data_IF_043586697614
#
_entry.id   IF_043586697614
#
_cell.length_a   1.000
_cell.length_b   1.000
_cell.length_c   1.000
_cell.angle_alpha   90.00
_cell.angle_beta   90.00
_cell.angle_gamma   90.00
#
_symmetry.space_group_name_H-M   'P 1'
#
loop_
_entity.id
_entity.type
_entity.pdbx_description
1 polymer ?
#
# COMPACT_ATOMS: atom_id res chain seq x y z
N UNK A 1 21.76 -15.38 0.55
CA UNK A 1 22.44 -14.79 -0.65
C UNK A 1 22.02 -13.99 -1.29
N UNK A 2 20.72 -13.46 -1.55
CA UNK A 2 19.99 -12.47 -1.89
C UNK A 2 20.10 -11.25 -1.31
N UNK A 3 19.85 -11.32 0.09
CA UNK A 3 19.94 -9.82 0.59
C UNK A 3 21.42 -9.55 1.14
N UNK A 4 22.52 -10.22 0.56
CA UNK A 4 24.05 -9.59 0.48
C UNK A 4 24.14 -9.12 -0.94
N UNK A 5 23.53 -9.81 -2.00
CA UNK A 5 23.27 -8.97 -3.10
C UNK A 5 22.57 -7.55 -3.47
N UNK A 6 20.95 -7.54 -2.56
CA UNK A 6 20.37 -6.14 -2.18
C UNK A 6 21.40 -5.47 -1.81
N UNK A 7 22.04 -5.70 -0.71
CA UNK A 7 23.00 -4.82 -0.03
C UNK A 7 23.96 -4.40 -0.54
N UNK A 8 24.93 -5.36 -1.59
CA UNK A 8 25.96 -4.76 -2.54
C UNK A 8 26.02 -3.93 -3.65
N UNK A 9 24.68 -3.96 -3.76
CA UNK A 9 24.35 -3.91 -5.60
C UNK A 9 23.76 -2.81 -5.33
N UNK A 10 21.98 -2.75 -4.59
CA UNK A 10 20.92 -1.54 -4.76
C UNK A 10 20.98 -0.69 -3.25
N UNK A 11 21.99 -0.95 -2.43
CA UNK A 11 22.08 -0.33 -1.23
C UNK A 11 22.60 1.23 -1.16
N UNK A 12 21.57 2.32 -0.80
CA UNK A 12 22.49 3.30 -1.06
C UNK A 12 22.77 4.11 0.33
N UNK A 13 24.10 4.23 0.17
CA UNK A 13 25.05 4.71 1.48
C UNK A 13 24.44 6.31 1.97
N UNK A 14 24.07 6.47 1.11
CA UNK A 14 24.05 8.50 1.39
C UNK A 14 22.67 8.48 2.56
N UNK A 15 21.40 7.89 1.81
CA UNK A 15 20.27 7.77 2.46
C UNK A 15 19.91 6.38 3.08
N UNK A 16 20.61 5.08 3.23
CA UNK A 16 20.34 4.02 4.02
C UNK A 16 18.76 3.56 3.25
N UNK A 17 18.77 4.21 1.91
CA UNK A 17 17.51 3.55 0.80
C UNK A 17 18.21 2.19 0.50
N UNK A 18 17.46 1.85 -0.57
CA UNK A 18 17.72 1.26 -1.51
C UNK A 18 17.39 1.78 -2.75
N UNK A 19 18.23 1.61 -4.07
CA UNK A 19 17.81 2.24 -5.70
C UNK A 19 16.84 0.76 -6.13
N UNK A 20 16.30 1.50 -7.09
CA UNK A 20 14.49 0.67 -7.40
C UNK A 20 15.24 -0.46 -8.26
N UNK A 21 16.72 -0.58 -8.75
CA UNK A 21 17.19 -1.78 -9.72
C UNK A 21 19.49 -0.89 -10.39
N UNK A 22 19.47 -2.18 -11.20
CA UNK A 22 20.33 -1.30 -11.61
C UNK A 22 20.78 -1.90 -13.36
N UNK A 23 20.57 -0.64 -13.94
CA UNK A 23 21.45 0.83 -13.64
C UNK A 23 20.16 1.30 -12.67
N UNK A 24 20.38 2.41 -11.51
CA UNK A 24 19.52 3.41 -11.49
C UNK A 24 19.06 4.44 -12.22
N UNK A 25 17.69 4.36 -12.33
CA UNK A 25 16.70 4.94 -12.91
C UNK A 25 16.17 6.57 -12.26
N UNK A 26 15.86 7.04 -12.74
CA UNK A 26 14.98 8.36 -12.39
C UNK A 26 13.76 8.54 -12.57
N UNK A 27 12.56 9.20 -12.63
CA UNK A 27 12.57 9.26 -10.81
C UNK A 27 12.53 8.14 -10.01
N UNK A 28 13.27 8.51 -8.84
CA UNK A 28 13.10 7.75 -7.91
C UNK A 28 11.77 7.38 -7.03
N UNK A 29 11.39 6.10 -6.62
CA UNK A 29 9.96 6.21 -6.40
C UNK A 29 10.06 5.26 -4.80
N UNK A 30 8.89 5.67 -4.25
CA UNK A 30 8.22 5.22 -2.82
C UNK A 30 7.83 4.05 -3.19
N UNK A 31 7.31 3.48 -4.12
CA UNK A 31 6.98 2.17 -3.86
C UNK A 31 7.76 0.99 -3.78
N UNK A 32 9.12 0.84 -4.17
CA UNK A 32 10.00 -0.47 -3.88
C UNK A 32 10.27 0.10 -2.50
N UNK A 33 10.51 1.28 -1.94
CA UNK A 33 10.88 1.24 -0.65
C UNK A 33 9.81 0.90 0.50
N UNK A 34 8.67 1.15 0.13
CA UNK A 34 7.49 0.56 0.68
C UNK A 34 7.81 -1.47 0.89
N UNK A 35 7.65 -1.47 -0.49
CA UNK A 35 7.53 -3.26 -0.47
C UNK A 35 9.09 -3.55 -0.14
N UNK A 36 9.90 -2.92 0.47
CA UNK A 36 11.27 -3.29 0.85
C UNK A 36 10.97 -3.47 2.45
N UNK A 37 10.37 -2.43 2.99
CA UNK A 37 9.80 -2.33 3.84
C UNK A 37 8.49 -3.66 4.86
N UNK A 38 7.68 -3.59 3.84
CA UNK A 38 7.25 -5.03 3.98
C UNK A 38 7.69 -6.39 3.93
N UNK A 39 8.87 -6.23 3.25
CA UNK A 39 9.99 -8.00 2.94
C UNK A 39 10.95 -7.67 4.04
N UNK A 40 11.01 -6.78 4.77
CA UNK A 40 12.06 -6.53 5.84
C UNK A 40 10.82 -6.89 7.24
N UNK A 41 9.72 -6.69 7.27
CA UNK A 41 8.67 -6.89 8.51
C UNK A 41 8.42 -8.31 8.08
N UNK A 42 8.33 -9.11 6.88
CA UNK A 42 7.82 -10.35 6.78
C UNK A 42 9.42 -11.38 7.17
N UNK A 43 10.80 -10.64 6.96
CA UNK A 43 11.71 -11.61 7.47
C UNK A 43 12.14 -11.76 8.84
N UNK A 44 11.84 -10.32 9.50
CA UNK A 44 11.64 -10.24 10.89
C UNK A 44 10.52 -11.49 11.80
N UNK A 45 9.34 -11.34 11.25
CA UNK A 45 8.10 -12.28 11.73
C UNK A 45 8.44 -14.02 11.54
N UNK A 46 9.78 -13.98 10.41
CA UNK A 46 9.97 -15.27 9.82
C UNK A 46 11.03 -15.83 10.71
N UNK A 47 12.33 -14.95 10.86
CA UNK A 47 13.26 -15.21 11.29
C UNK A 47 13.50 -15.10 12.76
N UNK A 48 12.89 -13.81 13.09
CA UNK A 48 13.05 -13.17 14.71
C UNK A 48 14.75 -12.09 14.78
N UNK A 49 15.35 -11.62 13.88
CA UNK A 49 16.44 -10.88 13.62
C UNK A 49 16.00 -9.88 13.75
N UNK A 50 16.65 -8.89 14.83
CA UNK A 50 16.56 -7.46 14.81
C UNK A 50 16.88 -6.78 14.00
N UNK A 51 17.95 -7.04 13.00
CA UNK A 51 18.47 -5.98 11.69
C UNK A 51 17.22 -5.96 10.57
N UNK A 52 16.50 -6.74 10.66
CA UNK A 52 15.23 -6.57 9.61
C UNK A 52 14.52 -5.36 10.41
N UNK A 53 14.02 -5.39 11.64
CA UNK A 53 12.73 -4.51 12.19
C UNK A 53 13.57 -3.12 12.28
N UNK A 54 15.53 -3.08 12.38
CA UNK A 54 16.08 -1.77 12.16
C UNK A 54 15.95 -0.96 10.75
N UNK A 55 16.31 -1.57 9.71
CA UNK A 55 15.77 -2.15 8.68
C UNK A 55 14.38 -1.11 8.23
N UNK A 56 13.31 -1.67 8.68
CA UNK A 56 11.86 -1.30 8.84
C UNK A 56 12.23 -0.02 9.15
N UNK A 57 12.35 0.19 10.61
CA UNK A 57 12.39 1.65 10.96
C UNK A 57 12.95 2.62 10.22
N UNK A 58 14.45 2.72 9.60
CA UNK A 58 14.61 3.54 8.68
C UNK A 58 13.86 4.31 8.15
N UNK A 59 12.98 3.05 7.06
CA UNK A 59 12.21 3.47 5.62
C UNK A 59 10.80 4.12 6.44
N UNK A 60 10.32 3.69 7.63
CA UNK A 60 9.36 4.28 8.36
C UNK A 60 9.62 6.22 8.79
N UNK A 61 10.87 5.93 8.71
CA UNK A 61 11.30 7.47 9.35
C UNK A 61 11.45 7.98 8.17
N UNK A 62 11.98 7.74 7.07
CA UNK A 62 11.60 8.06 6.19
C UNK A 62 10.40 8.66 4.91
N UNK A 63 9.24 7.50 5.11
CA UNK A 63 7.64 7.59 5.11
C UNK A 63 7.65 9.24 5.88
N UNK A 64 8.06 9.25 7.06
CA UNK A 64 7.75 10.92 8.05
C UNK A 64 8.12 11.70 7.51
N UNK A 65 9.16 11.64 7.28
CA UNK A 65 10.36 12.94 6.85
C UNK A 65 10.18 13.40 5.85
N UNK A 66 10.32 12.32 4.67
CA UNK A 66 10.59 12.92 3.52
C UNK A 66 9.18 12.76 2.49
N UNK A 67 8.62 11.51 2.65
CA UNK A 67 7.51 11.08 1.18
C UNK A 67 6.14 11.52 1.82
N UNK A 68 6.11 12.39 2.50
CA UNK A 68 4.43 13.21 2.72
C UNK A 68 4.88 14.46 2.18
N UNK A 69 3.76 14.86 1.54
CA UNK A 69 3.34 15.98 1.11
C UNK A 69 2.86 16.87 2.35
N UNK A 70 3.07 18.63 2.14
CA UNK A 70 2.08 19.37 3.55
C UNK A 70 0.77 19.11 3.62
N UNK A 71 0.46 18.37 2.90
CA UNK A 71 -1.08 18.12 2.71
C UNK A 71 -1.44 17.08 3.12
N UNK A 72 -0.57 16.34 3.56
CA UNK A 72 -0.53 15.08 4.37
C UNK A 72 -1.05 13.63 2.90
N UNK A 73 -0.31 13.97 1.67
CA UNK A 73 -0.50 13.11 0.16
C UNK A 73 0.74 12.47 0.88
N UNK A 74 0.61 11.06 0.23
CA UNK A 74 2.43 10.03 -0.48
C UNK A 74 2.35 10.89 -1.51
N UNK A 75 3.82 11.12 -1.13
CA UNK A 75 4.52 11.72 -3.19
C UNK A 75 4.96 10.09 -3.43
N UNK A 76 4.96 10.01 -5.10
CA UNK A 76 5.13 8.90 -5.20
C UNK A 76 6.67 9.19 -5.96
N UNK A 77 7.05 10.42 -6.43
CA UNK A 77 8.12 10.71 -7.65
C UNK A 77 9.45 11.53 -6.64
N UNK A 78 10.70 11.20 -6.85
CA UNK A 78 11.52 11.84 -5.94
C UNK A 78 12.78 11.89 -6.74
N UNK A 79 13.33 13.08 -6.64
CA UNK A 79 14.99 13.37 -7.73
C UNK A 79 15.99 12.08 -6.94
N UNK A 80 17.47 12.35 -7.48
CA UNK A 80 18.43 11.45 -7.09
C UNK A 80 18.63 11.67 -5.97
N UNK A 81 18.34 12.75 -5.68
CA UNK A 81 19.02 12.89 -3.88
C UNK A 81 17.15 12.44 -2.75
N UNK A 82 16.52 11.83 -3.34
CA UNK A 82 15.46 11.42 -2.48
C UNK A 82 14.11 12.67 -2.31
N UNK A 83 14.73 13.64 -2.64
CA UNK A 83 13.64 14.81 -2.16
C UNK A 83 12.48 14.94 -3.22
N UNK A 84 11.04 14.89 -3.05
CA UNK A 84 10.47 15.23 -3.65
C UNK A 84 10.08 15.77 -4.85
N UNK A 85 9.72 15.81 -6.07
CA UNK A 85 9.61 16.40 -6.75
C UNK A 85 8.48 17.53 -6.97
N UNK A 86 9.24 18.65 -7.49
CA UNK A 86 8.21 19.56 -8.03
C UNK A 86 7.01 20.07 -8.49
N UNK A 87 7.30 19.05 -10.17
CA UNK A 87 6.88 18.89 -10.95
C UNK A 87 6.01 17.15 -11.18
N UNK A 88 4.98 16.56 -11.65
CA UNK A 88 4.71 15.93 -12.05
C UNK A 88 4.35 14.87 -10.88
N UNK A 89 4.08 15.10 -10.00
CA UNK A 89 3.78 14.32 -8.50
C UNK A 89 1.98 13.74 -8.64
N UNK A 90 1.70 12.85 -8.16
CA UNK A 90 0.42 12.31 -8.16
C UNK A 90 0.65 11.53 -6.15
N UNK A 91 -0.96 11.36 -5.98
CA UNK A 91 -0.90 10.56 -4.60
C UNK A 91 -1.64 9.37 -5.20
N UNK A 92 -0.94 7.99 -4.62
CA UNK A 92 -2.00 7.06 -4.92
C UNK A 92 -3.01 6.18 -3.66
N UNK A 93 -4.32 6.35 -3.84
CA UNK A 93 -4.97 6.02 -2.31
C UNK A 93 -4.59 4.60 -2.34
N UNK A 94 -4.57 4.03 -3.09
CA UNK A 94 -3.85 2.31 -2.65
C UNK A 94 -2.27 2.05 -1.94
N UNK A 95 -1.76 3.01 -2.33
CA UNK A 95 -0.34 3.24 -1.60
C UNK A 95 -0.66 3.82 -0.19
N UNK A 96 -1.67 4.59 -0.10
CA UNK A 96 -1.87 5.12 1.15
C UNK A 96 -2.52 4.01 2.38
N UNK A 97 -3.14 3.09 1.85
CA UNK A 97 -4.15 2.10 2.55
C UNK A 97 -2.72 1.05 3.08
N UNK A 98 -2.18 0.37 1.62
CA UNK A 98 -0.94 -0.39 1.97
C UNK A 98 -0.40 -0.06 2.83
N UNK A 99 0.54 1.43 3.28
CA UNK A 99 1.08 1.98 4.40
C UNK A 99 0.39 1.63 5.63
N UNK A 100 -0.76 2.26 5.66
CA UNK A 100 -1.78 2.23 6.70
C UNK A 100 -1.92 0.65 7.48
N UNK A 101 -1.88 -0.10 6.43
CA UNK A 101 -2.04 -1.74 6.76
C UNK A 101 -0.10 -1.67 7.43
N UNK A 102 0.51 -1.23 7.17
CA UNK A 102 2.25 -1.73 7.06
C UNK A 102 2.77 -1.35 8.44
N UNK A 103 2.20 0.47 8.49
CA UNK A 103 2.79 0.75 10.15
C UNK A 103 1.71 0.08 10.77
N UNK A 104 0.73 -0.42 10.80
CA UNK A 104 0.39 -1.32 11.74
C UNK A 104 1.03 -2.58 12.40
N UNK A 105 1.27 -3.07 11.21
CA UNK A 105 1.95 -4.50 10.82
C UNK A 105 3.10 -4.48 12.15
N UNK A 106 3.97 -3.57 11.39
CA UNK A 106 5.41 -3.20 11.67
C UNK A 106 4.68 -2.53 13.57
N UNK A 107 3.93 -1.69 13.90
CA UNK A 107 4.05 -1.61 15.35
C UNK A 107 3.50 -3.00 16.01
N UNK A 108 2.85 -3.72 15.44
CA UNK A 108 2.34 -5.15 15.98
C UNK A 108 3.52 -5.57 16.37
N UNK A 109 4.75 -6.21 15.53
CA UNK A 109 5.84 -6.67 15.43
C UNK A 109 6.67 -5.99 16.59
N UNK A 110 6.56 -4.61 16.17
CA UNK A 110 7.95 -3.77 17.56
C UNK A 110 7.55 -3.48 18.78
N UNK A 111 5.48 -4.23 19.00
CA UNK A 111 5.21 -4.56 20.22
C UNK A 111 5.07 -2.96 20.30
N UNK A 112 4.63 -2.31 19.61
CA UNK A 112 4.09 -0.56 20.20
C UNK A 112 2.88 -0.08 19.57
N UNK A 113 2.08 1.01 20.19
CA UNK A 113 0.93 1.39 19.34
C UNK A 113 1.59 1.98 17.41
N UNK A 114 0.11 1.98 16.93
CA UNK A 114 0.44 2.55 15.62
C UNK A 114 1.07 4.16 15.70
N UNK A 115 1.88 4.32 14.87
CA UNK A 115 1.97 6.02 14.84
C UNK A 115 0.82 6.77 14.20
N UNK A 116 0.57 7.94 14.77
CA UNK A 116 -0.06 8.79 14.43
C UNK A 116 -0.36 9.13 12.90
N UNK A 117 0.68 8.56 12.07
CA UNK A 117 1.07 8.81 10.68
C UNK A 117 -0.44 7.85 10.24
N UNK A 118 -0.36 6.75 10.22
CA UNK A 118 -1.34 5.59 10.00
C UNK A 118 -2.62 6.23 10.25
N UNK A 119 -3.37 6.78 10.99
CA UNK A 119 -4.73 7.51 10.67
C UNK A 119 -5.10 9.16 9.81
N UNK A 120 -3.20 9.89 9.77
CA UNK A 120 -3.73 10.80 8.45
C UNK A 120 -3.78 10.14 7.33
N UNK A 121 -3.06 8.99 7.23
CA UNK A 121 -2.97 8.76 5.83
C UNK A 121 -4.32 7.77 5.14
N UNK A 122 -4.21 7.44 6.44
CA UNK A 122 -5.59 6.57 6.68
C UNK A 122 -6.89 7.94 6.04
N UNK A 123 -7.33 8.97 6.61
CA UNK A 123 -8.41 9.99 6.83
C UNK A 123 -7.90 10.96 5.42
N UNK A 124 -6.78 10.80 4.98
CA UNK A 124 -6.47 10.99 3.49
C UNK A 124 -6.97 10.48 2.43
N UNK A 125 -6.69 8.96 2.29
CA UNK A 125 -6.85 7.67 1.44
C UNK A 125 -8.16 7.97 1.68
N UNK A 126 -9.12 7.75 2.30
CA UNK A 126 -10.54 8.22 2.73
C UNK A 126 -11.54 9.35 1.86
N UNK A 127 -10.71 9.90 2.29
CA UNK A 127 -11.21 12.23 1.86
C UNK A 127 -11.11 11.79 0.73
N UNK A 128 -10.47 11.62 0.06
CA UNK A 128 -9.31 12.35 -1.57
C UNK A 128 -9.44 10.75 -2.68
N UNK A 129 -9.39 9.89 -1.65
CA UNK A 129 -9.33 8.49 -2.57
C UNK A 129 -10.25 7.38 -2.97
N UNK A 130 -11.88 7.99 -2.39
CA UNK A 130 -12.71 7.12 -2.66
C UNK A 130 -13.72 7.87 -3.55
N UNK A 131 -14.22 7.16 -4.74
CA UNK A 131 -14.86 7.37 -5.67
C UNK A 131 -16.86 7.68 -5.00
N UNK A 132 -17.51 7.92 -5.55
CA UNK A 132 -18.87 7.86 -5.11
C UNK A 132 -19.93 6.45 -5.09
N UNK A 133 -19.02 5.49 -5.72
CA UNK A 133 -19.20 4.04 -5.75
C UNK A 133 -18.48 3.34 -4.31
N UNK A 134 -17.89 3.94 -3.80
CA UNK A 134 -17.41 3.13 -2.89
C UNK A 134 -16.15 2.58 -3.15
N UNK A 135 -15.84 3.02 -4.16
CA UNK A 135 -14.18 2.04 -4.18
C UNK A 135 -13.38 2.82 -4.56
N UNK A 136 -11.99 2.57 -4.29
CA UNK A 136 -10.60 3.48 -4.34
C UNK A 136 -10.50 3.78 -5.48
N UNK A 137 -10.21 5.27 -5.97
CA UNK A 137 -9.90 5.43 -7.44
C UNK A 137 -8.23 4.97 -7.75
N UNK A 138 -7.84 5.36 -8.46
CA UNK A 138 -6.71 4.94 -9.24
C UNK A 138 -5.36 6.18 -8.71
N UNK A 139 -5.79 7.25 -8.77
CA UNK A 139 -4.83 8.14 -8.73
C UNK A 139 -5.81 9.85 -8.56
N UNK A 140 -4.85 10.68 -7.39
CA UNK A 140 -5.50 12.04 -7.44
C UNK A 140 -4.00 12.62 -7.52
N UNK A 141 -4.21 14.16 -7.38
CA UNK A 141 -3.22 15.37 -7.49
C UNK A 141 -2.97 15.13 -5.79
N UNK A 142 -1.75 15.90 -5.65
CA UNK A 142 -1.12 16.12 -4.78
C UNK A 142 -1.57 16.07 -3.69
N UNK A 143 -2.88 17.83 -3.63
CA UNK A 143 -4.11 18.43 -3.18
C UNK A 143 -5.38 17.80 -3.15
N UNK A 144 -5.87 16.99 -3.79
CA UNK A 144 -6.83 15.47 -3.43
C UNK A 144 -7.32 15.91 -4.54
N UNK A 145 -7.32 16.57 -5.59
CA UNK A 145 -8.21 16.79 -6.57
C UNK A 145 -7.87 15.27 -7.47
N UNK A 146 -8.81 14.45 -7.97
CA UNK A 146 -9.19 13.60 -9.14
C UNK A 146 -8.30 13.10 -10.36
N UNK A 147 -7.28 12.45 -9.95
CA UNK A 147 -6.39 12.38 -11.67
C UNK A 147 -6.61 11.60 -12.26
N UNK A 148 -6.69 10.32 -11.55
CA UNK A 148 -7.26 9.16 -12.77
C UNK A 148 -8.66 8.39 -11.76
N UNK A 149 -9.83 8.17 -12.45
CA UNK A 149 -11.50 8.30 -11.52
C UNK A 149 -11.47 6.56 -11.87
N UNK A 150 -10.37 5.60 -12.40
CA UNK A 150 -10.49 4.77 -12.75
C UNK A 150 -10.38 3.67 -11.35
N UNK A 151 -10.30 2.89 -11.22
CA UNK A 151 -10.28 1.70 -10.02
C UNK A 151 -9.75 0.14 -10.52
N UNK A 152 -8.80 0.26 -10.42
CA UNK A 152 -7.75 -1.13 -10.67
C UNK A 152 -8.53 -1.73 -8.98
N UNK A 153 -8.22 -3.30 -9.15
CA UNK A 153 -8.54 -4.18 -8.05
C UNK A 153 -7.69 -3.88 -7.30
N UNK A 154 -6.38 -3.75 -7.18
CA UNK A 154 -4.98 -3.92 -6.12
C UNK A 154 -5.39 -2.95 -5.14
N UNK A 155 -5.59 -1.60 -5.71
CA UNK A 155 -6.35 -0.60 -4.59
C UNK A 155 -7.69 -1.01 -3.33
N UNK A 156 -8.20 -1.91 -3.64
CA UNK A 156 -9.46 -2.09 -2.66
C UNK A 156 -9.33 -3.28 -1.77
N UNK A 157 -7.75 -4.07 -2.84
CA UNK A 157 -7.39 -5.14 -1.96
C UNK A 157 -6.53 -4.24 -0.35
N UNK A 158 -6.09 -3.12 -0.67
CA UNK A 158 -5.50 -2.11 -0.23
C UNK A 158 -6.27 -1.53 0.87
N UNK A 159 -7.55 -1.21 0.91
CA UNK A 159 -8.31 -0.59 1.40
C UNK A 159 -8.62 -1.55 2.28
N UNK A 160 -9.47 -3.24 2.44
CA UNK A 160 -9.45 -3.98 3.46
C UNK A 160 -8.40 -4.34 4.16
N UNK A 161 -7.33 -4.78 3.57
CA UNK A 161 -6.39 -5.00 4.50
C UNK A 161 -6.33 -3.86 5.44
N UNK A 162 -5.87 -1.99 4.99
CA UNK A 162 -6.16 -1.17 5.94
C UNK A 162 -7.11 -1.08 7.18
N UNK A 163 -8.40 -1.69 7.15
CA UNK A 163 -9.54 -1.59 7.65
C UNK A 163 -9.39 -2.74 8.37
N UNK A 164 -8.98 -4.08 8.22
CA UNK A 164 -8.77 -5.15 9.03
C UNK A 164 -7.57 -4.83 10.29
N UNK A 165 -6.50 -4.30 9.81
CA UNK A 165 -5.10 -3.55 10.78
C UNK A 165 -5.95 -2.52 11.53
N UNK A 166 -6.94 -1.92 11.20
CA UNK A 166 -7.22 -1.34 12.08
C UNK A 166 -8.10 -1.95 13.16
N UNK A 167 -9.01 -2.48 12.59
CA UNK A 167 -9.83 -3.12 13.29
C UNK A 167 -8.96 -4.51 14.56
N UNK A 168 -8.24 -5.10 14.26
CA UNK A 168 -6.88 -5.53 15.01
C UNK A 168 -6.74 -4.39 15.99
N UNK A 169 -6.25 -3.54 15.65
CA UNK A 169 -5.62 -2.42 16.54
C UNK A 169 -6.91 -1.97 17.40
N UNK A 170 -8.24 -2.52 17.24
CA UNK A 170 -9.48 -1.97 18.13
C UNK A 170 -10.39 -0.59 17.73
N UNK A 171 -10.04 -0.47 16.62
CA UNK A 171 -11.04 1.08 16.05
C UNK A 171 -12.07 0.52 15.60
N UNK A 172 -13.15 1.26 16.50
CA UNK A 172 -14.25 0.73 16.43
C UNK A 172 -15.33 0.95 14.71
N UNK A 173 -15.86 -0.23 14.51
CA UNK A 173 -16.32 -0.08 13.01
C UNK A 173 -15.72 -0.35 11.71
N UNK A 174 -14.06 -0.86 12.12
CA UNK A 174 -13.50 -0.80 11.12
C UNK A 174 -13.46 -1.88 10.73
N UNK A 175 -13.94 -3.15 11.13
CA UNK A 175 -14.12 -4.60 11.06
C UNK A 175 -15.64 -4.33 9.69
N UNK A 176 -16.31 -4.13 10.26
CA UNK A 176 -17.63 -3.49 9.57
C UNK A 176 -17.62 -3.51 8.04
N UNK A 177 -16.67 -2.30 8.14
CA UNK A 177 -16.13 -1.37 6.56
C UNK A 177 -15.00 -2.59 6.16
N UNK A 178 -14.16 -3.37 6.77
CA UNK A 178 -13.85 -4.55 6.03
C UNK A 178 -14.40 -5.28 5.37
N UNK A 179 -15.38 -6.11 5.52
CA UNK A 179 -16.02 -7.39 5.88
C UNK A 179 -16.72 -6.39 4.60
N UNK A 180 -17.84 -5.26 4.34
CA UNK A 180 -18.39 -5.15 3.62
C UNK A 180 -17.64 -4.96 2.17
N UNK A 181 -16.39 -3.55 2.26
CA UNK A 181 -15.36 -3.65 1.41
C UNK A 181 -14.80 -5.03 0.23
N UNK A 182 -15.06 -6.40 1.57
CA UNK A 182 -14.40 -7.07 1.05
C UNK A 182 -15.59 -8.09 0.15
N UNK A 183 -17.39 -8.20 0.47
CA UNK A 183 -18.16 -7.60 0.03
C UNK A 183 -18.25 -7.58 -1.22
N UNK A 184 -18.39 -6.27 -1.48
CA UNK A 184 -18.33 -5.71 -3.10
C UNK A 184 -17.33 -5.36 -4.17
N UNK A 185 -15.94 -5.85 -3.46
CA UNK A 185 -15.13 -6.58 -3.95
C UNK A 185 -15.19 -7.90 -4.96
N UNK A 186 -15.85 -8.88 -3.94
CA UNK A 186 -16.25 -9.97 -4.23
C UNK A 186 -17.21 -9.99 -5.83
N UNK A 187 -18.35 -8.88 -5.62
CA UNK A 187 -19.23 -8.99 -6.06
C UNK A 187 -18.65 -8.06 -7.79
N UNK A 188 -17.92 -7.24 -7.43
CA UNK A 188 -17.75 -6.25 -8.15
C UNK A 188 -16.13 -7.16 -9.67
N UNK A 189 -15.14 -7.73 -8.96
CA UNK A 189 -14.22 -7.98 -9.19
C UNK A 189 -14.34 -9.41 -9.67
N UNK A 190 -14.71 -10.73 -8.77
CA UNK A 190 -14.92 -11.85 -9.04
C UNK A 190 -15.85 -12.47 -9.29
N UNK A 191 -16.64 -12.10 -10.48
CA UNK A 191 -17.92 -12.39 -10.83
C UNK A 191 -17.54 -14.05 -11.87
N UNK A 192 -19.15 -14.53 -11.68
CA UNK A 192 -18.84 -15.44 -12.77
C UNK A 192 -18.36 -15.56 -13.96
N UNK A 193 -18.51 -14.27 -14.60
CA UNK A 193 -17.59 -13.79 -16.00
C UNK A 193 -16.18 -13.57 -16.34
N UNK A 194 -15.45 -14.03 -14.72
CA UNK A 194 -14.47 -14.13 -14.52
C UNK A 194 -13.82 -15.64 -14.95
N UNK A 195 -14.39 -16.50 -15.12
CA UNK A 195 -13.94 -18.02 -14.97
C UNK A 195 -12.86 -18.25 -14.39
N UNK A 196 -13.18 -18.24 -12.72
CA UNK A 196 -11.68 -18.17 -11.69
C UNK A 196 -11.30 -16.81 -11.63
N UNK A 197 -11.06 -15.89 -11.91
CA UNK A 197 -10.34 -14.94 -12.68
C UNK A 197 -10.46 -13.85 -12.07
N UNK A 198 -10.17 -12.78 -12.65
CA UNK A 198 -10.47 -11.11 -12.11
C UNK A 198 -10.84 -10.42 -12.74
N UNK A 199 -11.79 -9.57 -12.65
CA UNK A 199 -11.61 -8.01 -13.69
C UNK A 199 -10.03 -7.07 -12.59
N UNK A 200 -9.32 -6.65 -13.58
CA UNK A 200 -8.08 -5.89 -13.35
C UNK A 200 -8.63 -4.65 -12.96
N UNK A 201 -9.46 -3.95 -13.95
CA UNK A 201 -10.16 -2.75 -13.72
C UNK A 201 -10.89 -1.98 -14.42
N UNK A 202 -11.75 -1.05 -14.04
CA UNK A 202 -12.75 -0.23 -14.45
C UNK A 202 -12.61 0.83 -14.88
N UNK A 203 -13.01 1.60 -15.62
CA UNK A 203 -13.09 3.54 -15.73
C UNK A 203 -13.39 4.07 -14.73
N UNK A 204 -13.21 5.26 -15.05
CA UNK A 204 -14.79 6.30 -14.34
C UNK A 204 -15.82 6.07 -13.79
N UNK A 205 -16.41 5.54 -15.26
CA UNK A 205 -17.60 5.21 -15.50
C UNK A 205 -17.99 3.76 -15.06
N UNK A 206 -17.53 3.54 -14.71
CA UNK A 206 -17.78 1.90 -14.23
C UNK A 206 -17.84 1.33 -15.48
N UNK A 207 -17.68 1.38 -16.32
CA UNK A 207 -17.33 -0.04 -17.60
C UNK A 207 -16.02 -0.46 -17.71
N UNK A 208 -15.57 -1.66 -17.46
CA UNK A 208 -14.49 -2.99 -18.24
C UNK A 208 -13.81 -1.88 -18.58
N UNK A 209 -12.61 -1.47 -18.54
CA UNK A 209 -11.41 -0.63 -19.39
C UNK A 209 -10.35 -1.68 -19.56
N UNK A 210 -9.84 -2.70 -18.84
CA UNK A 210 -9.43 -3.71 -19.60
C UNK A 210 -9.30 -4.96 -18.91
N UNK A 211 -9.20 -6.02 -19.77
CA UNK A 211 -9.35 -7.59 -19.42
C UNK A 211 -8.20 -8.52 -19.15
N UNK A 212 -7.43 -8.15 -19.13
CA UNK A 212 -5.95 -8.67 -18.53
C UNK A 212 -6.26 -8.75 -17.34
N UNK A 213 -5.26 -10.14 -16.74
CA UNK A 213 -5.20 -10.16 -15.05
C UNK A 213 -3.74 -9.79 -15.19
N UNK A 214 -2.91 -9.05 -14.47
CA UNK A 214 -1.78 -8.66 -14.31
C UNK A 214 -0.92 -9.91 -12.94
N UNK A 215 -0.19 -10.39 -13.26
CA UNK A 215 0.40 -10.95 -12.27
C UNK A 215 0.64 -10.52 -10.85
N UNK A 216 1.14 -9.10 -10.79
CA UNK A 216 1.11 -8.57 -9.65
C UNK A 216 -0.48 -7.81 -9.09
N UNK A 217 -1.24 -7.80 -9.65
CA UNK A 217 -2.61 -7.90 -8.77
C UNK A 217 -2.77 -9.16 -7.62
N UNK A 218 -2.46 -10.00 -8.56
CA UNK A 218 -2.69 -11.54 -7.70
C UNK A 218 -1.82 -11.97 -6.60
N UNK A 219 -0.68 -10.94 -6.29
CA UNK A 219 0.19 -11.02 -5.20
C UNK A 219 -0.61 -9.95 -4.06
N UNK A 220 -1.40 -8.84 -4.43
CA UNK A 220 -2.66 -7.46 -3.72
C UNK A 220 -3.43 -8.82 -2.86
N UNK A 221 -4.22 -9.09 -4.44
CA UNK A 221 -5.66 -10.42 -3.82
C UNK A 221 -5.13 -11.30 -2.66
N UNK A 222 -4.09 -12.03 -2.95
CA UNK A 222 -3.38 -13.39 -2.23
C UNK A 222 -3.31 -12.91 -0.29
N UNK A 223 -2.50 -11.52 -0.39
CA UNK A 223 -2.26 -11.20 0.82
C UNK A 223 -3.47 -10.76 0.67
N UNK A 224 -4.30 -10.09 0.70
CA UNK A 224 -5.50 -9.79 1.53
C UNK A 224 -6.11 -10.85 1.95
N UNK A 225 -6.49 -12.19 1.20
CA UNK A 225 -6.88 -13.19 1.42
C UNK A 225 -6.40 -14.16 3.17
N UNK A 226 -4.89 -13.99 2.90
CA UNK A 226 -4.13 -14.20 4.50
C UNK A 226 -4.71 -13.60 5.22
N UNK A 227 -4.27 -12.05 5.23
CA UNK A 227 -4.61 -11.28 5.89
C UNK A 227 -6.82 -11.25 6.56
N UNK A 228 -7.21 -11.11 6.04
CA UNK A 228 -8.90 -11.78 5.87
C UNK A 228 -8.68 -12.78 7.18
N UNK A 229 -8.28 -13.90 6.57
CA UNK A 229 -8.43 -15.42 7.27
C UNK A 229 -7.62 -15.27 8.76
N UNK A 230 -6.10 -14.43 8.85
CA UNK A 230 -5.61 -13.99 10.05
C UNK A 230 -6.47 -13.48 11.17
N UNK A 231 -7.35 -12.15 10.70
CA UNK A 231 -7.97 -11.65 11.25
C UNK A 231 -9.15 -12.03 11.62
N UNK A 232 -9.77 -13.59 11.52
CA UNK A 232 -10.87 -14.08 11.63
C UNK A 232 -11.72 -13.21 10.58
N UNK A 233 -11.92 -13.01 9.58
CA UNK A 233 -13.06 -12.40 8.85
C UNK A 233 -13.52 -13.62 7.74
N UNK A 234 -12.51 -14.47 7.86
CA UNK A 234 -13.56 -16.00 6.65
C UNK A 234 -13.84 -16.87 7.53
N UNK A 235 -14.33 -17.25 8.46
CA UNK A 235 -14.40 -17.65 9.30
C UNK A 235 -15.97 -17.57 10.29
N UNK A 236 -16.90 -16.79 9.89
CA UNK A 236 -17.84 -15.79 10.53
C UNK A 236 -18.76 -16.26 9.45
#
# INVERSE_FOLDING_TARGET
>A
AELAFIDAQIAETATGLWFEGVPTSLPRRQNPQMHAFEAFLALYEATGDPDFLKRADLIAGHLEHRMISPGGAICEFFDAGFAPLADGQCAEPGHHFEWVWLLHRHARLARRSPPALANMLMDWGLKHGIGADGFAIDACEIDGAVKDGGRRLWPQTELIKAHLARSEAGIEGAGDVADAALQALMTAYFSERTHGGWVDRYDALGALSDARMPVSTFYHVYVAICEAARVGGLNR
#
